data_IF_237911662409
#
_entry.id   IF_237911662409
#
_cell.length_a   1.000
_cell.length_b   1.000
_cell.length_c   1.000
_cell.angle_alpha   90.00
_cell.angle_beta   90.00
_cell.angle_gamma   90.00
#
_symmetry.space_group_name_H-M   'P 1'
#
loop_
_entity.id
_entity.type
_entity.pdbx_description
1 polymer ?
#
# COMPACT_ATOMS: atom_id res chain seq x y z
N UNK A 1 -4.01 1.20 -6.12
CA UNK A 1 -2.99 0.15 -6.61
C UNK A 1 -4.24 -1.19 -6.49
N UNK A 2 -4.15 -1.67 -4.71
CA UNK A 2 -4.74 -2.57 -4.90
C UNK A 2 -6.32 -3.06 -5.12
N UNK A 3 -7.11 -1.73 -5.18
CA UNK A 3 -8.26 -1.64 -5.95
C UNK A 3 -8.49 -1.95 -7.84
N UNK A 4 -7.14 -1.25 -7.81
CA UNK A 4 -7.22 -1.09 -9.29
C UNK A 4 -6.66 -2.74 -9.86
N UNK A 5 -6.25 -3.81 -9.29
CA UNK A 5 -5.48 -4.60 -9.28
C UNK A 5 -7.07 -6.21 -8.76
N UNK A 6 -7.37 -5.64 -8.53
CA UNK A 6 -9.38 -6.09 -8.09
C UNK A 6 -9.86 -6.38 -8.95
N UNK A 7 -9.86 -4.67 -9.71
CA UNK A 7 -10.93 -4.82 -10.81
C UNK A 7 -10.72 -5.22 -12.11
N UNK A 8 -8.78 -5.26 -12.49
CA UNK A 8 -8.67 -5.49 -13.64
C UNK A 8 -7.45 -6.92 -13.43
N UNK A 9 -7.49 -7.84 -12.90
CA UNK A 9 -7.03 -8.93 -12.50
C UNK A 9 -5.50 -9.26 -14.13
N UNK A 10 -6.21 -9.08 -15.00
CA UNK A 10 -5.56 -9.23 -16.49
C UNK A 10 -4.31 -8.63 -16.63
N UNK A 11 -4.30 -7.31 -16.22
CA UNK A 11 -3.65 -6.40 -16.47
C UNK A 11 -2.33 -5.79 -15.17
N UNK A 12 -2.69 -6.61 -13.95
CA UNK A 12 -1.91 -6.77 -12.90
C UNK A 12 -0.83 -8.12 -12.70
N UNK A 13 0.42 -8.10 -12.67
CA UNK A 13 1.08 -9.65 -12.71
C UNK A 13 1.40 -9.59 -11.20
N UNK A 14 1.64 -8.70 -10.74
CA UNK A 14 1.95 -8.12 -9.19
C UNK A 14 1.94 -7.02 -8.40
N UNK A 15 1.75 -7.13 -7.30
CA UNK A 15 1.87 -5.29 -6.81
C UNK A 15 2.67 -5.72 -5.26
N UNK A 16 3.57 -4.54 -5.88
CA UNK A 16 4.34 -3.92 -4.52
C UNK A 16 4.46 -3.00 -3.57
N UNK A 17 3.49 -3.37 -2.30
CA UNK A 17 3.52 -2.26 -1.27
C UNK A 17 4.79 -1.59 -0.38
N UNK A 18 5.36 -0.13 -0.62
CA UNK A 18 6.33 0.31 0.20
C UNK A 18 5.80 1.29 1.17
N UNK A 19 5.43 0.23 2.48
CA UNK A 19 6.24 0.96 3.90
C UNK A 19 4.49 1.49 3.78
N UNK A 20 3.53 1.13 3.51
CA UNK A 20 2.76 1.37 3.24
C UNK A 20 1.42 0.80 4.87
N UNK A 21 0.54 1.67 5.38
CA UNK A 21 -0.08 2.00 7.08
C UNK A 21 -1.09 0.48 6.82
N UNK A 22 -2.04 0.53 7.72
CA UNK A 22 -3.31 0.00 7.53
C UNK A 22 -4.02 0.92 7.18
N UNK A 23 -5.07 0.76 6.51
CA UNK A 23 -6.33 2.01 6.44
C UNK A 23 -7.10 1.98 7.76
N UNK A 24 -7.25 3.26 8.05
CA UNK A 24 -8.27 3.73 9.21
C UNK A 24 -9.65 3.77 8.25
N UNK A 25 -10.16 2.84 9.35
CA UNK A 25 -11.71 3.24 9.31
C UNK A 25 -12.60 4.39 10.72
N UNK A 26 -11.74 4.94 10.73
CA UNK A 26 -12.46 6.11 11.58
C UNK A 26 -11.41 7.33 11.48
N UNK A 27 -10.58 7.39 10.46
CA UNK A 27 -9.73 8.82 10.22
C UNK A 27 -10.61 10.13 9.81
N UNK A 28 -10.48 10.67 10.42
CA UNK A 28 -11.48 12.35 10.06
C UNK A 28 -10.40 13.34 9.72
N UNK A 29 -10.98 14.01 8.85
CA UNK A 29 -10.80 15.06 8.22
C UNK A 29 -9.88 16.18 9.11
N UNK A 30 -10.30 16.14 10.45
CA UNK A 30 -10.31 17.04 11.08
C UNK A 30 -8.50 16.56 11.68
N UNK A 31 -8.04 15.05 11.88
CA UNK A 31 -6.73 14.77 12.11
C UNK A 31 -6.11 14.38 11.33
N UNK A 32 -6.47 15.04 9.81
CA UNK A 32 -5.24 15.34 8.66
C UNK A 32 -6.20 16.19 7.68
N UNK A 33 -5.70 17.88 8.23
CA UNK A 33 -6.38 18.76 6.95
C UNK A 33 -6.32 18.69 5.74
N UNK A 34 -4.71 18.38 5.78
CA UNK A 34 -4.58 18.59 4.56
C UNK A 34 -4.98 17.49 3.37
N UNK A 35 -5.93 16.34 3.61
CA UNK A 35 -6.59 15.40 3.33
C UNK A 35 -8.10 15.72 2.82
N UNK A 36 -8.09 17.06 2.74
CA UNK A 36 -9.39 17.47 2.45
C UNK A 36 -10.25 17.82 1.11
N UNK A 37 -11.03 17.36 0.74
CA UNK A 37 -10.79 17.16 -0.96
C UNK A 37 -10.86 18.80 -1.08
N UNK A 38 -11.10 20.11 -0.15
CA UNK A 38 -11.17 21.38 -0.61
C UNK A 38 -9.81 22.36 -0.34
N UNK A 39 -8.73 21.44 0.39
CA UNK A 39 -7.81 21.96 0.93
C UNK A 39 -6.64 22.16 -0.71
N UNK A 40 -5.68 23.40 -0.41
CA UNK A 40 -4.88 23.66 -1.50
C UNK A 40 -3.95 22.92 -1.51
N UNK A 41 -2.95 21.91 -0.64
CA UNK A 41 -2.12 20.71 -1.17
C UNK A 41 -2.76 19.83 -1.23
N UNK A 42 -4.53 19.35 -1.39
CA UNK A 42 -5.01 18.62 -2.00
C UNK A 42 -4.62 18.77 -3.59
N UNK A 43 -3.73 18.73 -4.52
CA UNK A 43 -4.04 18.97 -6.03
C UNK A 43 -4.97 18.01 -6.73
N UNK A 44 -5.17 16.93 -6.01
CA UNK A 44 -5.80 16.01 -6.84
C UNK A 44 -7.43 16.16 -6.74
N UNK A 45 -7.83 17.06 -5.74
CA UNK A 45 -9.30 17.42 -5.43
C UNK A 45 -10.20 16.08 -5.44
N UNK A 46 -9.23 14.90 -3.75
CA UNK A 46 -10.02 13.57 -4.10
C UNK A 46 -10.42 13.25 -2.34
N UNK A 47 -11.58 12.86 -2.34
CA UNK A 47 -12.39 12.85 -0.87
C UNK A 47 -11.25 11.14 -0.07
N UNK A 48 -10.01 11.53 -0.02
CA UNK A 48 -9.07 10.67 0.89
C UNK A 48 -9.51 9.69 1.92
N UNK A 49 -10.45 10.17 2.79
CA UNK A 49 -10.93 9.63 3.85
C UNK A 49 -12.28 8.54 3.20
N UNK A 50 -13.31 9.14 2.59
CA UNK A 50 -14.12 7.89 2.48
C UNK A 50 -13.56 7.05 1.32
N UNK A 51 -13.06 7.83 0.23
CA UNK A 51 -12.94 6.89 -0.76
C UNK A 51 -11.43 5.98 -0.73
N UNK A 52 -10.20 5.73 0.31
CA UNK A 52 -9.43 5.24 -0.02
C UNK A 52 -9.23 4.73 1.79
N UNK A 53 -9.30 5.48 2.98
CA UNK A 53 -8.73 4.79 3.91
C UNK A 53 -10.47 4.31 4.51
N UNK A 54 -11.50 4.82 4.84
CA UNK A 54 -12.33 4.16 5.04
C UNK A 54 -13.14 3.10 4.45
N UNK A 55 -13.12 2.96 2.75
CA UNK A 55 -13.26 2.16 2.18
C UNK A 55 -12.36 0.93 2.05
N UNK A 56 -10.97 1.10 2.15
CA UNK A 56 -10.25 -0.01 2.17
C UNK A 56 -10.02 -0.89 3.82
N UNK A 57 -10.14 0.31 4.55
CA UNK A 57 -10.50 -0.38 6.29
C UNK A 57 -11.77 -1.66 5.94
N UNK A 58 -12.99 -1.14 5.57
CA UNK A 58 -14.04 -1.89 5.65
C UNK A 58 -14.16 -2.86 4.33
N UNK A 59 -13.30 -2.69 3.32
CA UNK A 59 -13.68 -3.40 2.03
C UNK A 59 -12.42 -4.35 1.64
N UNK A 60 -11.80 -5.31 2.08
CA UNK A 60 -11.12 -5.90 1.84
C UNK A 60 -11.00 -6.44 0.33
N UNK A 61 -11.00 -5.93 -0.90
CA UNK A 61 -11.16 -6.16 -2.09
C UNK A 61 -9.68 -7.56 -2.67
N UNK A 62 -10.24 -8.94 -2.30
CA UNK A 62 -9.05 -9.76 -2.82
C UNK A 62 -8.39 -9.49 -4.46
N UNK A 63 -7.14 -9.59 -4.40
CA UNK A 63 -6.24 -9.90 -5.47
C UNK A 63 -5.89 -10.92 -6.11
N UNK A 64 -5.77 -11.46 -7.39
CA UNK A 64 -5.40 -12.99 -7.83
C UNK A 64 -4.12 -12.85 -7.70
N UNK A 65 -3.44 -11.76 -8.26
CA UNK A 65 -1.75 -11.04 -8.73
C UNK A 65 -1.39 -11.44 -6.91
N UNK A 66 0.20 -11.89 -7.04
CA UNK A 66 0.80 -11.89 -6.04
C UNK A 66 1.51 -10.52 -5.41
N UNK A 67 1.52 -10.37 -4.05
CA UNK A 67 1.74 -9.50 -3.39
C UNK A 67 2.61 -9.50 -2.65
N UNK A 68 3.81 -8.31 -2.84
CA UNK A 68 4.49 -8.15 -1.70
C UNK A 68 4.97 -6.88 -0.37
N UNK A 69 4.74 -7.10 0.57
CA UNK A 69 4.18 -5.83 1.24
C UNK A 69 5.69 -5.44 1.92
N UNK A 70 6.66 -4.34 1.52
CA UNK A 70 7.12 -3.93 2.21
C UNK A 70 7.32 -3.37 3.44
N UNK A 71 7.80 -2.82 4.91
CA UNK A 71 7.61 -2.90 5.70
C UNK A 71 9.34 -1.94 5.69
N UNK A 72 8.93 -0.74 5.98
CA UNK A 72 10.73 -0.04 6.49
C UNK A 72 10.75 0.16 7.80
N UNK A 73 12.02 -0.15 8.47
CA UNK A 73 12.14 -0.81 9.75
C UNK A 73 12.26 0.48 10.75
N UNK A 74 11.82 2.00 10.20
CA UNK A 74 11.60 3.47 10.80
C UNK A 74 10.32 4.16 10.17
N UNK A 75 9.72 3.45 9.78
CA UNK A 75 8.27 3.72 8.30
C UNK A 75 7.24 4.40 8.75
N UNK A 76 5.95 4.53 8.65
CA UNK A 76 5.20 5.46 8.75
C UNK A 76 3.91 3.94 10.08
N UNK A 77 4.52 2.91 10.05
CA UNK A 77 3.99 2.23 10.86
C UNK A 77 5.07 0.74 11.10
N UNK A 78 4.44 -0.62 11.63
CA UNK A 78 5.16 -1.51 11.76
C UNK A 78 4.86 -2.78 10.83
N UNK A 79 5.60 -3.74 10.93
CA UNK A 79 5.18 -5.19 10.76
C UNK A 79 3.95 -5.83 10.89
N UNK A 80 3.54 -5.52 12.23
CA UNK A 80 2.06 -5.78 12.09
C UNK A 80 0.57 -5.71 12.19
N UNK A 81 0.65 -3.82 11.85
CA UNK A 81 0.09 -3.74 11.26
C UNK A 81 -0.19 -3.50 9.74
N UNK A 82 1.00 -3.57 9.36
CA UNK A 82 1.15 -3.74 7.78
C UNK A 82 0.96 -4.80 7.19
N UNK A 83 0.54 -5.82 8.12
CA UNK A 83 0.17 -7.62 7.56
C UNK A 83 -0.99 -7.58 7.57
N UNK A 84 -2.06 -6.62 8.08
CA UNK A 84 -3.38 -6.45 6.75
C UNK A 84 -3.67 -6.78 5.76
N UNK A 85 -2.51 -6.38 4.84
CA UNK A 85 -2.56 -6.63 3.23
C UNK A 85 -2.43 -7.81 3.00
N UNK A 86 -1.62 -9.28 3.98
CA UNK A 86 -1.83 -10.13 3.31
C UNK A 86 -2.37 -10.96 3.26
N UNK A 87 -3.70 -10.21 3.49
CA UNK A 87 -5.16 -11.03 3.76
C UNK A 87 -5.86 -10.68 2.28
N UNK A 88 -5.27 -9.59 1.65
CA UNK A 88 -5.76 -9.60 0.32
C UNK A 88 -5.34 -10.52 -0.62
N UNK A 89 -4.40 -11.45 -0.52
CA UNK A 89 -3.53 -12.03 -1.94
C UNK A 89 -2.99 -13.59 -1.28
N UNK A 90 -3.65 -14.40 -2.05
CA UNK A 90 -3.26 -16.02 -1.24
C UNK A 90 -1.69 -16.25 -1.53
N UNK A 91 -0.88 -15.08 -2.37
CA UNK A 91 0.48 -15.26 -2.57
C UNK A 91 0.79 -14.28 -1.70
N UNK A 92 0.42 -13.43 -0.77
CA UNK A 92 0.99 -12.34 -0.67
C UNK A 92 2.64 -12.72 0.86
N UNK A 93 3.13 -11.77 0.45
CA UNK A 93 4.39 -12.43 1.40
C UNK A 93 4.72 -10.52 2.01
N UNK A 94 5.46 -10.63 2.97
CA UNK A 94 5.80 -9.31 3.78
C UNK A 94 7.31 -9.91 3.87
N UNK A 95 7.78 -8.70 3.41
CA UNK A 95 9.38 -8.25 3.96
C UNK A 95 9.97 -7.00 4.50
N UNK A 96 10.34 -7.28 5.52
CA UNK A 96 11.46 -5.59 6.25
C UNK A 96 12.89 -5.21 5.48
N UNK A 97 12.63 -3.69 5.16
CA UNK A 97 13.80 -2.98 5.26
C UNK A 97 14.16 -2.03 5.85
N UNK A 98 15.49 -2.13 6.11
CA UNK A 98 16.32 -0.86 7.14
C UNK A 98 15.80 0.52 6.02
N UNK A 99 15.11 1.31 6.89
CA UNK A 99 15.03 2.45 5.96
C UNK A 99 13.49 3.22 6.71
N UNK A 100 13.50 4.76 6.44
CA UNK A 100 12.19 5.33 6.61
C UNK A 100 11.17 5.09 5.70
N UNK A 101 10.09 5.95 5.95
CA UNK A 101 9.04 5.79 4.67
C UNK A 101 9.44 6.11 3.05
N UNK A 102 9.65 6.74 2.72
CA UNK A 102 10.61 6.93 1.58
C UNK A 102 11.83 5.53 1.60
N UNK A 103 11.50 4.33 1.51
CA UNK A 103 12.67 3.49 1.42
C UNK A 103 12.90 3.17 -0.03
N UNK A 104 12.30 3.74 -1.21
CA UNK A 104 12.63 3.56 -2.37
C UNK A 104 13.77 4.66 -2.64
N UNK A 105 13.57 5.74 -1.50
CA UNK A 105 15.27 6.68 -1.23
C UNK A 105 16.51 5.76 -0.83
N UNK A 106 16.10 5.35 0.29
CA UNK A 106 16.88 5.14 1.04
C UNK A 106 17.91 3.87 1.38
N UNK A 107 16.94 3.02 0.32
CA UNK A 107 17.73 1.54 -0.23
C UNK A 107 16.28 1.02 -1.59
N UNK A 108 16.97 1.90 -2.23
CA UNK A 108 16.44 1.91 -4.16
C UNK A 108 16.69 0.75 -3.95
N UNK A 109 17.82 -0.42 -3.58
CA UNK A 109 18.30 -1.25 -4.33
C UNK A 109 17.46 -2.35 -3.49
N UNK A 110 16.96 -2.37 -2.62
CA UNK A 110 16.22 -3.20 -1.68
C UNK A 110 14.84 -3.18 -2.39
N UNK A 111 14.38 -1.87 -2.44
CA UNK A 111 12.58 -1.75 -2.84
C UNK A 111 12.64 -2.34 -4.27
N UNK A 112 14.21 -2.04 -5.55
CA UNK A 112 13.63 -3.01 -6.65
C UNK A 112 13.96 -4.15 -6.81
N UNK A 113 14.72 -4.68 -5.98
CA UNK A 113 14.65 -5.83 -5.80
C UNK A 113 13.54 -6.72 -5.71
N UNK A 114 12.53 -6.28 -4.32
CA UNK A 114 11.45 -6.77 -4.29
C UNK A 114 10.61 -6.99 -5.56
N UNK A 115 10.74 -5.66 -6.01
CA UNK A 115 9.76 -5.49 -7.57
C UNK A 115 10.24 -6.46 -8.68
N UNK A 116 11.77 -6.46 -8.61
CA UNK A 116 12.06 -7.53 -9.88
C UNK A 116 11.36 -9.35 -9.32
N UNK A 117 11.60 -9.10 -8.16
CA UNK A 117 11.30 -11.08 -7.66
C UNK A 117 9.72 -11.21 -7.93
N UNK A 118 8.95 -9.93 -8.06
CA UNK A 118 7.23 -10.25 -8.40
C UNK A 118 7.68 -10.87 -10.27
N UNK A 119 8.11 -9.36 -10.88
CA UNK A 119 8.35 -9.38 -12.48
C UNK A 119 9.04 -10.96 -12.86
N UNK A 120 10.18 -11.15 -12.41
CA UNK A 120 10.61 -12.81 -13.02
C UNK A 120 9.87 -14.01 -12.38
N UNK A 121 9.08 -14.04 -11.02
CA UNK A 121 8.21 -14.92 -10.33
C UNK A 121 6.75 -14.79 -12.13
N UNK A 122 6.74 -14.20 -12.46
CA UNK A 122 5.32 -13.89 -13.70
C UNK A 122 5.87 -14.42 -14.63
N UNK A 123 7.19 -14.71 -15.04
CA UNK A 123 7.88 -15.27 -16.31
C UNK A 123 8.05 -16.57 -16.25
#
# INVERSE_FOLDING_TARGET
>A
MTYYAAKHPDDVVGVVLLDVPAPSAELTVEEIPEIAWDHPENPERVDVVPEFETRFANERLPIEAPLTVVTATDGQSDVDDQSIWLEISPQATQVELDGRHDIYLEDPEGAAREVLRLVDAAR
#
